data_IF_569020600797
#
_entry.id   IF_569020600797
#
_cell.length_a   1.000
_cell.length_b   1.000
_cell.length_c   1.000
_cell.angle_alpha   90.00
_cell.angle_beta   90.00
_cell.angle_gamma   90.00
#
_symmetry.space_group_name_H-M   'P 1'
#
loop_
_entity.id
_entity.type
_entity.pdbx_description
1 polymer ?
#
# COMPACT_ATOMS: atom_id res chain seq x y z
N UNK A 1 35.86 -10.20 -16.22
CA UNK A 1 34.98 -11.20 -15.15
C UNK A 1 33.46 -11.27 -15.28
N UNK A 2 33.00 -12.20 -15.42
CA UNK A 2 31.18 -12.20 -15.32
C UNK A 2 31.14 -12.77 -14.45
N UNK A 3 30.00 -11.93 -13.36
CA UNK A 3 29.75 -11.78 -12.30
C UNK A 3 28.25 -13.13 -12.60
N UNK A 4 28.63 -14.57 -12.25
CA UNK A 4 28.21 -15.43 -12.21
C UNK A 4 26.97 -15.71 -11.66
N UNK A 5 25.35 -15.44 -11.97
CA UNK A 5 23.77 -15.52 -11.31
C UNK A 5 24.38 -16.39 -9.89
N UNK A 6 24.35 -16.09 -8.90
CA UNK A 6 23.99 -17.24 -7.34
C UNK A 6 23.10 -17.26 -6.72
N UNK A 7 21.75 -16.47 -7.41
CA UNK A 7 20.86 -16.92 -6.74
C UNK A 7 19.35 -16.41 -7.52
N UNK A 8 18.19 -16.98 -7.90
CA UNK A 8 17.41 -16.91 -8.70
C UNK A 8 16.16 -15.90 -7.68
N UNK A 9 15.60 -14.85 -8.18
CA UNK A 9 14.44 -14.11 -7.42
C UNK A 9 13.49 -14.49 -8.39
N UNK A 10 12.24 -14.40 -7.16
CA UNK A 10 10.61 -14.24 -7.92
C UNK A 10 10.16 -13.68 -6.95
N UNK A 11 9.04 -12.51 -7.91
CA UNK A 11 8.06 -12.27 -7.19
C UNK A 11 6.83 -12.65 -7.58
N UNK A 12 5.73 -13.37 -6.14
CA UNK A 12 4.72 -13.85 -6.70
C UNK A 12 3.50 -13.05 -6.19
N UNK A 13 2.87 -12.31 -7.34
CA UNK A 13 1.44 -11.60 -7.72
C UNK A 13 0.53 -12.59 -7.80
N UNK A 14 1.10 -13.41 -8.73
CA UNK A 14 -0.36 -14.72 -9.73
C UNK A 14 0.23 -15.67 -9.67
N UNK A 15 1.13 -16.20 -9.02
CA UNK A 15 1.35 -17.89 -9.38
C UNK A 15 2.59 -18.24 -8.20
N UNK A 16 2.30 -18.28 -7.13
CA UNK A 16 3.01 -18.39 -5.54
C UNK A 16 3.47 -20.48 -5.46
N UNK A 17 3.13 -20.73 -6.07
CA UNK A 17 3.37 -22.32 -6.59
C UNK A 17 4.55 -22.39 -7.46
N UNK A 18 4.79 -20.78 -8.43
CA UNK A 18 6.19 -21.40 -9.63
C UNK A 18 7.32 -20.79 -8.39
N UNK A 19 7.37 -20.71 -7.51
CA UNK A 19 8.73 -20.27 -6.92
C UNK A 19 9.39 -21.74 -6.31
N UNK A 20 8.15 -22.36 -5.75
CA UNK A 20 8.29 -23.76 -5.05
C UNK A 20 8.78 -25.08 -6.48
N UNK A 21 8.24 -24.60 -7.41
CA UNK A 21 8.68 -25.65 -8.58
C UNK A 21 10.31 -25.29 -8.89
N UNK A 22 10.55 -23.76 -8.94
CA UNK A 22 11.99 -23.38 -10.11
C UNK A 22 12.71 -23.84 -8.15
N UNK A 23 12.97 -24.12 -7.34
CA UNK A 23 13.79 -24.63 -6.42
C UNK A 23 13.77 -25.53 -6.52
N UNK A 24 13.32 -27.00 -7.07
CA UNK A 24 13.30 -28.12 -6.95
C UNK A 24 13.86 -28.05 -8.45
N UNK A 25 14.09 -27.17 -9.39
CA UNK A 25 14.96 -27.62 -10.66
C UNK A 25 15.88 -27.03 -10.68
N UNK A 26 16.08 -25.63 -9.56
CA UNK A 26 17.22 -24.55 -9.71
C UNK A 26 18.42 -25.26 -8.98
N UNK A 27 19.92 -25.07 -9.56
CA UNK A 27 20.88 -25.84 -9.26
C UNK A 27 21.09 -24.44 -7.97
N UNK A 28 20.37 -23.14 -7.79
CA UNK A 28 21.14 -21.97 -7.11
C UNK A 28 20.37 -21.94 -6.00
N UNK A 29 20.50 -21.03 -4.79
CA UNK A 29 18.96 -21.15 -3.82
C UNK A 29 18.03 -19.96 -4.66
N UNK A 30 16.61 -20.26 -4.34
CA UNK A 30 15.94 -19.66 -4.39
C UNK A 30 15.36 -18.54 -3.43
N UNK A 31 15.24 -17.75 -3.84
CA UNK A 31 14.57 -15.99 -2.70
C UNK A 31 13.21 -15.74 -3.88
N UNK A 32 12.09 -16.13 -2.48
CA UNK A 32 10.78 -15.64 -3.19
C UNK A 32 10.08 -14.06 -2.45
N UNK A 33 9.99 -13.14 -2.81
CA UNK A 33 9.71 -12.12 -2.60
C UNK A 33 7.92 -12.14 -2.24
N UNK A 34 7.28 -12.04 -0.86
CA UNK A 34 6.15 -12.08 -0.85
C UNK A 34 5.14 -10.83 -1.13
N UNK A 35 4.50 -10.89 -1.91
CA UNK A 35 3.61 -9.67 -2.56
C UNK A 35 1.81 -9.96 -2.22
N UNK A 36 1.36 -11.04 -1.68
CA UNK A 36 0.15 -11.34 -1.80
C UNK A 36 -0.03 -11.63 0.05
N UNK A 37 -1.02 -11.99 0.46
CA UNK A 37 -1.90 -11.58 1.81
C UNK A 37 -1.44 -13.03 2.11
N UNK A 38 -1.50 -13.04 3.55
CA UNK A 38 -1.00 -14.58 4.44
C UNK A 38 -2.70 -15.89 3.85
N UNK A 39 -1.90 -16.70 3.07
CA UNK A 39 -2.70 -17.59 2.16
C UNK A 39 -2.23 -18.63 3.32
N UNK A 40 -2.95 -19.32 4.57
CA UNK A 40 -2.25 -20.94 5.11
C UNK A 40 -1.98 -21.84 4.35
N UNK A 41 -2.29 -21.94 3.05
CA UNK A 41 -2.36 -23.19 2.43
C UNK A 41 -0.95 -22.75 1.53
N UNK A 42 -0.43 -21.84 1.42
CA UNK A 42 0.58 -20.91 0.68
C UNK A 42 1.69 -20.82 1.87
N UNK A 43 1.38 -20.47 2.76
CA UNK A 43 2.41 -20.47 4.36
C UNK A 43 2.73 -22.10 4.62
N UNK A 44 1.57 -23.56 4.29
CA UNK A 44 2.33 -24.49 4.45
C UNK A 44 3.08 -25.20 3.78
N UNK A 45 2.86 -24.86 2.38
CA UNK A 45 3.72 -24.84 1.10
C UNK A 45 5.17 -24.29 1.37
N UNK A 46 5.34 -23.25 1.43
CA UNK A 46 7.08 -22.48 1.80
C UNK A 46 7.23 -23.62 3.30
N UNK A 47 6.20 -23.76 4.22
CA UNK A 47 7.14 -24.80 5.10
C UNK A 47 7.65 -25.71 5.03
N UNK A 48 6.82 -26.37 3.91
CA UNK A 48 7.53 -27.90 3.64
C UNK A 48 8.96 -27.87 2.20
N UNK A 49 9.14 -26.73 1.85
CA UNK A 49 9.94 -25.99 0.87
C UNK A 49 11.19 -25.19 1.67
N UNK A 50 12.06 -25.86 2.41
CA UNK A 50 13.47 -25.07 3.06
C UNK A 50 14.50 -24.09 1.93
N UNK A 51 14.38 -25.12 0.70
CA UNK A 51 15.01 -24.32 -0.42
C UNK A 51 14.52 -22.72 -1.14
N UNK A 52 13.41 -22.63 -0.60
CA UNK A 52 12.67 -21.42 -1.00
C UNK A 52 13.00 -19.94 0.47
N UNK A 53 14.00 -19.48 0.31
CA UNK A 53 14.14 -18.04 1.02
C UNK A 53 13.23 -17.39 0.84
N UNK A 54 12.19 -16.73 1.92
CA UNK A 54 11.47 -16.19 1.85
C UNK A 54 11.56 -14.56 2.01
N UNK A 55 11.50 -13.34 1.87
CA UNK A 55 11.46 -12.27 1.65
C UNK A 55 9.67 -11.45 1.87
N UNK A 56 9.74 -10.80 3.33
CA UNK A 56 9.13 -10.43 3.32
C UNK A 56 8.95 -9.09 3.12
N UNK A 57 8.17 -8.08 2.49
CA UNK A 57 8.22 -6.57 2.28
C UNK A 57 8.14 -5.52 3.60
N UNK A 58 7.41 -5.74 4.17
CA UNK A 58 7.06 -5.15 6.15
C UNK A 58 7.21 -6.13 7.13
N UNK A 59 7.14 -5.50 8.10
CA UNK A 59 7.19 -6.47 9.62
C UNK A 59 6.01 -6.97 9.92
N UNK A 60 4.87 -6.25 9.20
CA UNK A 60 3.86 -6.48 9.34
C UNK A 60 3.25 -7.67 8.44
N UNK A 61 3.61 -8.09 7.43
CA UNK A 61 3.45 -9.70 6.69
C UNK A 61 4.68 -10.15 7.27
N UNK A 62 5.90 -10.11 7.52
CA UNK A 62 6.23 -11.06 8.15
C UNK A 62 5.89 -11.73 9.43
N UNK A 63 5.08 -10.98 10.46
CA UNK A 63 4.42 -11.54 11.57
C UNK A 63 3.26 -12.00 11.36
N UNK A 64 2.85 -12.13 10.01
CA UNK A 64 1.36 -12.77 9.81
C UNK A 64 1.61 -14.40 9.13
N UNK A 65 3.10 -14.23 8.58
CA UNK A 65 3.51 -15.32 8.11
C UNK A 65 3.80 -16.41 8.54
N UNK A 66 3.77 -17.84 8.82
CA UNK A 66 3.54 -18.74 9.52
C UNK A 66 5.12 -19.68 9.22
N UNK A 67 5.48 -19.48 7.87
CA UNK A 67 6.52 -20.11 7.17
C UNK A 67 7.95 -19.25 7.44
N UNK A 68 8.81 -19.91 7.32
CA UNK A 68 10.24 -18.62 7.84
C UNK A 68 10.49 -18.11 6.72
N UNK A 69 11.04 -16.62 7.97
CA UNK A 69 10.95 -15.30 6.28
C UNK A 69 12.71 -15.36 6.95
N UNK A 70 13.49 -15.59 5.59
CA UNK A 70 14.97 -14.99 5.59
C UNK A 70 15.43 -13.48 6.26
N UNK A 71 14.50 -12.35 5.49
CA UNK A 71 14.46 -11.00 5.62
C UNK A 71 13.16 -10.22 5.51
N UNK A 72 13.24 -9.10 5.91
CA UNK A 72 12.18 -8.39 5.31
C UNK A 72 13.11 -6.76 4.77
N UNK A 73 12.51 -6.94 3.48
CA UNK A 73 13.09 -5.85 3.02
C UNK A 73 11.61 -4.76 2.19
N UNK A 74 11.68 -3.73 2.53
CA UNK A 74 10.82 -2.88 2.49
C UNK A 74 11.25 -1.86 0.78
N UNK A 75 9.90 -2.12 0.27
CA UNK A 75 10.02 -1.35 -1.06
C UNK A 75 10.90 0.11 -1.03
N UNK A 76 12.08 0.06 -1.95
CA UNK A 76 12.40 1.20 -1.90
C UNK A 76 12.20 2.16 -3.87
N UNK A 77 11.95 3.60 -3.46
CA UNK A 77 11.67 4.25 -5.18
C UNK A 77 13.16 4.95 -4.56
N UNK A 78 13.26 5.48 -6.17
CA UNK A 78 14.08 6.65 -6.39
C UNK A 78 13.55 7.84 -6.38
N UNK A 79 14.13 8.45 -5.14
CA UNK A 79 13.70 10.12 -4.49
C UNK A 79 13.91 11.03 -5.68
N UNK A 80 14.67 10.88 -7.01
CA UNK A 80 15.02 11.80 -7.49
C UNK A 80 13.66 11.76 -8.51
N UNK A 81 12.81 11.19 -8.81
CA UNK A 81 12.12 10.80 -9.36
C UNK A 81 10.40 11.72 -9.08
N UNK A 82 10.59 12.06 -7.79
CA UNK A 82 9.20 12.91 -7.26
C UNK A 82 9.63 14.56 -6.68
N UNK A 83 9.02 15.15 -6.91
CA UNK A 83 9.47 16.45 -6.99
C UNK A 83 8.37 17.09 -6.15
N UNK A 84 8.16 17.72 -5.02
CA UNK A 84 6.98 18.47 -4.20
C UNK A 84 6.91 19.86 -5.79
N UNK A 85 5.23 19.95 -5.28
CA UNK A 85 5.27 21.02 -5.88
C UNK A 85 4.12 21.81 -5.14
N UNK A 86 3.50 22.64 -5.53
CA UNK A 86 2.12 23.67 -4.97
C UNK A 86 1.04 22.95 -4.68
N UNK A 87 0.72 22.93 -3.47
CA UNK A 87 -0.74 22.35 -3.48
C UNK A 87 -1.59 22.92 -3.51
N UNK A 88 -2.76 21.91 -4.43
CA UNK A 88 -3.93 23.00 -5.42
C UNK A 88 -5.29 22.99 -4.43
N UNK A 89 -4.90 22.00 -3.28
CA UNK A 89 -6.22 21.89 -2.12
C UNK A 89 -6.71 20.90 -1.81
N UNK A 90 -6.60 19.84 -3.08
CA UNK A 90 -7.46 19.05 -3.01
C UNK A 90 -6.58 17.48 -2.31
N UNK A 91 -7.70 17.07 -2.05
CA UNK A 91 -7.75 15.19 -1.13
C UNK A 91 -7.23 14.60 -2.47
N UNK A 92 -6.39 13.56 -2.58
CA UNK A 92 -6.41 12.85 -3.60
C UNK A 92 -6.36 11.04 -3.31
N UNK A 93 -6.99 10.26 -3.94
CA UNK A 93 -6.95 9.07 -3.80
C UNK A 93 -6.70 8.31 -5.24
N UNK A 94 -5.78 7.50 -5.08
CA UNK A 94 -4.80 6.61 -6.03
C UNK A 94 -5.30 5.56 -6.42
N UNK A 95 -6.27 4.61 -7.16
CA UNK A 95 -6.23 2.95 -7.09
C UNK A 95 -7.40 2.58 -7.94
N UNK A 96 -7.50 1.11 -7.55
CA UNK A 96 -8.53 0.68 -7.81
C UNK A 96 -9.74 0.91 -7.63
N UNK A 97 -11.28 0.51 -7.66
CA UNK A 97 -11.91 1.04 -7.26
C UNK A 97 -12.61 -0.24 -6.45
N UNK A 98 -12.33 -0.54 -5.53
CA UNK A 98 -12.83 -2.18 -5.18
C UNK A 98 -12.86 -1.42 -3.67
N UNK A 99 -13.67 -2.52 -2.73
CA UNK A 99 -14.06 -2.43 -1.50
C UNK A 99 -12.26 -2.33 -0.41
N UNK A 100 -11.75 -3.42 -0.94
CA UNK A 100 -10.50 -3.47 -0.24
C UNK A 100 -9.72 -2.09 -0.12
N UNK A 101 -9.77 -0.96 -0.90
CA UNK A 101 -9.16 0.03 -1.36
C UNK A 101 -9.62 1.14 -0.52
N UNK A 102 -10.94 1.06 -0.37
CA UNK A 102 -12.04 1.93 0.67
C UNK A 102 -12.04 3.38 -0.41
N UNK A 103 -12.62 3.04 -1.27
CA UNK A 103 -13.05 4.47 -2.06
C UNK A 103 -14.01 5.09 -1.47
N UNK A 104 -15.09 4.43 -1.29
CA UNK A 104 -16.40 4.90 -0.79
C UNK A 104 -15.86 5.58 0.83
N UNK A 105 -14.61 5.24 1.84
CA UNK A 105 -14.13 5.80 2.85
C UNK A 105 -13.48 6.70 2.26
N UNK A 106 -13.03 7.10 1.36
CA UNK A 106 -12.09 8.23 0.73
C UNK A 106 -13.25 9.81 0.61
N UNK A 107 -13.98 8.98 -0.01
CA UNK A 107 -15.30 10.52 -0.55
C UNK A 107 -15.43 10.63 1.07
N UNK A 108 -16.18 9.78 2.13
CA UNK A 108 -16.43 10.60 3.31
C UNK A 108 -15.60 11.11 4.30
N UNK A 109 -14.95 10.72 3.86
CA UNK A 109 -13.41 11.37 4.46
C UNK A 109 -13.63 13.13 4.31
N UNK A 110 -13.62 12.98 2.54
CA UNK A 110 -13.16 14.13 2.02
C UNK A 110 -14.29 15.04 1.97
N UNK A 111 -15.86 14.80 2.18
CA UNK A 111 -16.96 14.99 2.54
C UNK A 111 -17.06 15.38 3.78
N UNK A 112 -16.03 14.93 4.87
CA UNK A 112 -16.43 15.40 6.25
C UNK A 112 -15.28 16.50 6.64
N UNK A 113 -14.30 16.55 5.93
CA UNK A 113 -13.19 17.55 6.02
C UNK A 113 -13.80 18.58 4.99
N UNK A 114 -14.55 18.54 4.02
CA UNK A 114 -15.27 19.87 3.51
C UNK A 114 -13.89 20.08 3.11
N UNK A 115 -13.08 19.20 1.91
CA UNK A 115 -12.16 19.19 1.17
C UNK A 115 -12.64 18.56 -0.27
N UNK A 116 -12.23 19.43 -1.45
CA UNK A 116 -11.97 18.64 -2.77
C UNK A 116 -11.74 17.18 -3.11
N UNK A 117 -11.68 16.29 -3.69
CA UNK A 117 -11.35 15.17 -3.85
C UNK A 117 -11.32 15.41 -5.20
N UNK A 118 -9.78 14.24 -5.39
CA UNK A 118 -9.83 14.17 -6.82
C UNK A 118 -9.64 12.46 -6.60
N UNK A 119 -10.61 11.58 -7.30
CA UNK A 119 -10.18 10.20 -7.41
C UNK A 119 -9.42 9.95 -8.78
N UNK A 120 -8.39 8.96 -8.71
CA UNK A 120 -7.33 8.24 -10.00
C UNK A 120 -7.05 7.11 -9.64
N UNK A 121 -8.14 5.85 -10.80
CA UNK A 121 -8.34 4.81 -11.10
C UNK A 121 -9.51 4.43 -11.57
N UNK A 122 -9.81 3.24 -11.64
CA UNK A 122 -11.35 2.88 -12.25
C UNK A 122 -11.67 1.75 -11.71
N UNK A 123 -13.06 1.42 -12.13
CA UNK A 123 -13.97 0.35 -11.62
C UNK A 123 -13.53 -0.75 -11.26
N UNK A 124 -13.06 -1.78 -10.46
CA UNK A 124 -12.73 -3.19 -10.38
C UNK A 124 -13.91 -4.14 -9.80
N UNK A 125 -14.79 -3.47 -9.48
CA UNK A 125 -16.14 -4.33 -8.74
C UNK A 125 -16.92 -3.28 -9.34
N UNK A 126 -17.84 -3.68 -10.58
CA UNK A 126 -18.76 -2.62 -11.35
C UNK A 126 -19.86 -2.58 -10.56
N UNK A 127 -20.24 -3.60 -9.85
CA UNK A 127 -21.86 -3.86 -8.95
C UNK A 127 -21.72 -2.78 -7.73
N UNK A 128 -20.47 -3.02 -6.84
CA UNK A 128 -20.06 -2.20 -5.75
C UNK A 128 -19.91 -0.41 -6.08
N UNK A 129 -18.98 -0.26 -7.30
CA UNK A 129 -18.63 1.13 -7.83
C UNK A 129 -20.06 1.48 -8.33
N UNK A 130 -21.48 0.61 -9.21
CA UNK A 130 -22.77 1.20 -9.50
C UNK A 130 -23.43 1.82 -8.72
N UNK A 131 -23.43 1.09 -7.25
CA UNK A 131 -24.28 1.08 -5.93
C UNK A 131 -24.13 1.74 -4.87
N UNK A 132 -22.92 2.22 -5.05
CA UNK A 132 -22.51 2.46 -3.43
C UNK A 132 -21.44 3.87 -3.64
N UNK A 133 -20.37 3.70 -4.89
CA UNK A 133 -19.20 4.92 -5.44
C UNK A 133 -19.97 5.94 -6.19
N UNK A 134 -20.85 5.20 -6.95
CA UNK A 134 -20.88 6.61 -7.92
C UNK A 134 -22.21 7.43 -7.32
N UNK A 135 -22.93 6.95 -6.29
CA UNK A 135 -24.17 8.20 -5.91
C UNK A 135 -23.60 8.61 -4.58
N UNK A 136 -22.13 8.68 -4.16
CA UNK A 136 -21.23 9.11 -3.25
C UNK A 136 -20.46 10.14 -4.53
N UNK A 137 -20.49 10.08 -5.46
CA UNK A 137 -19.59 10.85 -6.35
C UNK A 137 -20.28 11.89 -6.22
N UNK A 138 -21.21 11.64 -7.13
CA UNK A 138 -22.92 12.60 -7.63
C UNK A 138 -23.11 13.60 -6.16
N UNK A 139 -23.16 13.19 -5.42
CA UNK A 139 -23.53 13.53 -3.89
C UNK A 139 -22.69 14.82 -3.80
N UNK A 140 -21.17 14.23 -3.56
CA UNK A 140 -20.26 15.06 -3.06
C UNK A 140 -19.43 15.90 -4.26
N UNK A 141 -19.92 15.27 -5.38
CA UNK A 141 -19.62 16.40 -6.39
C UNK A 141 -17.60 15.61 -6.41
N UNK A 142 -17.22 14.94 -6.69
CA UNK A 142 -15.88 14.47 -6.33
C UNK A 142 -15.60 14.18 -8.07
N UNK A 143 -14.19 14.67 -8.35
CA UNK A 143 -13.58 14.81 -9.48
C UNK A 143 -13.25 13.11 -9.89
N UNK A 144 -13.37 12.75 -11.26
CA UNK A 144 -12.67 11.48 -11.32
C UNK A 144 -11.96 11.65 -12.74
N UNK A 145 -10.69 11.35 -12.78
CA UNK A 145 -9.63 11.69 -14.09
C UNK A 145 -9.47 10.11 -14.62
N UNK A 146 -10.31 9.18 -13.88
CA UNK A 146 -9.82 7.95 -14.64
C UNK A 146 -8.46 6.81 -14.31
N UNK A 147 -7.94 6.30 -14.55
CA UNK A 147 -6.72 5.69 -14.56
C UNK A 147 -5.33 6.95 -14.64
N UNK A 148 -4.37 6.44 -14.43
CA UNK A 148 -3.10 8.15 -13.93
C UNK A 148 -1.91 7.08 -14.00
N UNK A 149 -0.91 7.41 -15.19
CA UNK A 149 0.14 6.58 -15.15
C UNK A 149 1.28 7.75 -14.85
N UNK A 150 2.61 7.88 -15.61
CA UNK A 150 3.97 7.92 -15.34
C UNK A 150 3.87 9.63 -14.84
N UNK A 151 4.16 10.42 -15.66
CA UNK A 151 4.52 11.43 -15.46
C UNK A 151 2.87 12.55 -14.72
N UNK A 152 1.68 12.02 -15.46
CA UNK A 152 0.38 12.26 -15.11
C UNK A 152 0.39 11.82 -13.55
N UNK A 153 0.55 10.94 -13.27
CA UNK A 153 0.65 10.44 -12.14
C UNK A 153 1.19 11.20 -11.09
N UNK A 154 2.82 11.29 -10.91
CA UNK A 154 3.55 12.03 -10.48
C UNK A 154 2.90 13.65 -10.44
N UNK A 155 2.46 14.15 -11.31
CA UNK A 155 2.34 15.69 -11.46
C UNK A 155 0.75 15.75 -10.54
N UNK A 156 -0.22 14.89 -10.86
CA UNK A 156 -1.11 14.99 -9.87
C UNK A 156 -1.22 14.96 -8.35
N UNK A 157 -0.29 13.54 -7.76
CA UNK A 157 0.20 13.42 -6.86
C UNK A 157 0.53 14.56 -6.07
N UNK A 158 1.88 15.25 -6.38
CA UNK A 158 2.67 16.01 -6.23
C UNK A 158 1.81 17.33 -5.54
N UNK A 159 0.34 17.82 -6.36
CA UNK A 159 -0.14 18.48 -6.02
C UNK A 159 -1.37 18.66 -5.12
N UNK A 160 -1.33 17.33 -4.50
CA UNK A 160 -2.14 17.09 -3.95
C UNK A 160 -1.69 17.86 -2.21
N UNK A 161 -3.22 18.03 -1.52
CA UNK A 161 -3.05 18.46 -0.15
C UNK A 161 -2.51 17.17 0.50
N UNK A 162 -3.49 16.25 0.37
CA UNK A 162 -2.77 14.81 1.32
C UNK A 162 -3.30 13.88 0.65
N UNK A 163 -2.34 12.66 0.14
CA UNK A 163 -3.38 11.32 -0.17
C UNK A 163 -4.08 10.36 1.12
N UNK A 164 -5.27 9.99 0.95
CA UNK A 164 -6.18 9.56 1.12
C UNK A 164 -5.87 8.13 0.88
N UNK A 165 -5.35 7.23 2.25
CA UNK A 165 -4.87 5.57 2.12
C UNK A 165 -6.32 4.67 2.89
N UNK A 166 -7.43 5.04 2.92
CA UNK A 166 -8.27 4.71 3.70
C UNK A 166 -8.39 2.62 2.98
N UNK A 167 -7.35 2.05 3.47
CA UNK A 167 -7.48 0.78 3.07
C UNK A 167 -8.04 0.02 3.87
N UNK A 168 -8.86 -1.05 3.94
CA UNK A 168 -9.95 -1.88 4.57
C UNK A 168 -9.36 -3.55 4.69
N UNK A 169 -7.99 -3.74 3.62
CA UNK A 169 -7.59 -5.09 3.96
C UNK A 169 -5.82 -4.75 4.63
N UNK A 170 -5.24 -5.46 5.46
CA UNK A 170 -3.77 -5.76 5.41
C UNK A 170 -2.61 -5.41 4.98
N UNK A 171 -2.76 -4.59 4.32
CA UNK A 171 -1.65 -3.77 3.02
C UNK A 171 -0.54 -4.39 3.32
N UNK A 172 0.47 -4.83 2.82
CA UNK A 172 0.95 -5.52 2.62
C UNK A 172 2.41 -4.16 2.64
N UNK A 173 2.03 -3.35 1.60
CA UNK A 173 3.09 -2.50 1.69
C UNK A 173 2.23 -0.76 1.63
N UNK A 174 1.93 -0.96 0.10
CA UNK A 174 1.41 0.01 -0.16
C UNK A 174 2.42 1.22 -0.55
N UNK A 175 2.84 0.86 -1.82
CA UNK A 175 3.95 2.00 -2.52
C UNK A 175 3.05 3.66 -2.93
N UNK A 176 1.88 3.43 -3.19
CA UNK A 176 1.55 4.72 -3.46
C UNK A 176 1.54 5.87 -2.05
N UNK A 177 1.64 5.31 -0.85
CA UNK A 177 2.27 6.10 0.18
C UNK A 177 3.42 6.48 0.36
N UNK A 178 4.58 5.41 -0.03
CA UNK A 178 5.94 6.31 -0.06
C UNK A 178 6.29 7.28 -1.15
N UNK A 179 5.22 6.68 -2.78
CA UNK A 179 5.33 8.11 -3.75
C UNK A 179 4.55 9.42 -3.54
N UNK A 180 4.08 9.39 -2.62
CA UNK A 180 3.26 10.88 -1.86
C UNK A 180 4.04 11.14 -1.00
N UNK A 181 4.84 11.00 -0.03
CA UNK A 181 5.35 10.77 1.05
C UNK A 181 7.04 11.64 0.67
N UNK A 182 7.28 11.45 -0.75
CA UNK A 182 8.42 11.53 -1.72
C UNK A 182 8.28 12.51 -2.78
N UNK A 183 6.75 13.00 -2.69
CA UNK A 183 6.21 14.33 -3.27
C UNK A 183 5.95 15.42 -2.74
N UNK A 184 6.47 14.98 -1.22
CA UNK A 184 6.34 15.98 -0.11
C UNK A 184 4.61 16.27 0.41
N UNK A 185 3.81 14.91 -0.40
CA UNK A 185 2.99 14.85 0.35
C UNK A 185 2.19 14.19 1.58
N UNK A 186 1.65 14.23 2.50
CA UNK A 186 1.02 13.89 3.53
C UNK A 186 0.02 12.62 3.25
N UNK A 187 0.58 11.37 3.75
CA UNK A 187 -0.17 10.07 3.16
C UNK A 187 -1.15 9.69 4.40
N UNK A 188 -2.86 9.93 4.31
CA UNK A 188 -3.29 9.40 5.84
C UNK A 188 -3.90 8.13 5.14
N UNK A 189 -3.15 7.52 6.14
CA UNK A 189 -3.57 5.98 6.03
C UNK A 189 -4.30 5.32 7.20
N UNK A 190 -5.23 4.47 6.95
CA UNK A 190 -5.98 3.75 8.04
C UNK A 190 -4.64 2.78 8.84
N UNK A 191 -4.73 2.55 9.92
CA UNK A 191 -4.16 2.10 10.86
C UNK A 191 -3.91 0.28 10.82
N UNK A 192 -3.44 -0.47 9.12
CA UNK A 192 -3.78 -1.68 8.83
C UNK A 192 -2.37 -2.01 8.25
N UNK A 193 -2.47 -3.21 7.81
CA UNK A 193 -1.06 -4.16 7.73
C UNK A 193 0.34 -2.90 7.84
N UNK A 194 0.41 -3.04 6.52
CA UNK A 194 2.44 -1.70 6.29
C UNK A 194 1.81 -0.35 6.95
N UNK A 195 0.89 0.12 6.91
CA UNK A 195 0.47 1.70 6.72
C UNK A 195 1.40 2.08 8.36
N UNK A 196 1.33 1.94 9.33
CA UNK A 196 1.92 2.59 10.88
C UNK A 196 3.05 2.06 10.88
N UNK A 197 4.11 1.13 9.93
CA UNK A 197 5.15 0.89 9.98
C UNK A 197 5.65 2.28 8.83
N UNK A 198 5.15 2.49 7.74
CA UNK A 198 5.65 3.35 6.74
C UNK A 198 4.85 4.77 6.53
N UNK A 199 3.82 5.04 7.43
CA UNK A 199 3.21 6.51 7.74
C UNK A 199 3.71 6.31 9.40
N UNK A 200 3.96 7.44 10.28
CA UNK A 200 4.21 7.90 11.41
C UNK A 200 3.58 8.87 11.69
N UNK A 201 2.67 8.62 12.79
CA UNK A 201 1.78 9.77 13.54
C UNK A 201 2.54 10.79 13.97
N UNK A 202 1.40 12.11 13.63
CA UNK A 202 1.71 13.38 13.95
C UNK A 202 2.80 13.80 12.82
N UNK A 203 3.03 13.20 11.44
CA UNK A 203 4.30 13.93 10.39
C UNK A 203 3.97 13.38 9.16
N UNK A 204 3.34 12.00 9.74
CA UNK A 204 2.36 12.10 7.96
C UNK A 204 0.79 11.17 7.95
N UNK A 205 0.61 11.57 9.58
CA UNK A 205 -0.85 10.67 9.84
C UNK A 205 -1.27 9.60 9.78
N UNK A 206 -1.53 8.00 10.77
CA UNK A 206 -2.67 7.66 10.73
C UNK A 206 -3.83 7.52 10.94
N UNK A 207 -5.11 7.37 10.21
CA UNK A 207 -6.51 7.24 11.18
C UNK A 207 -6.37 6.45 11.88
N UNK A 208 -6.60 5.84 13.38
CA UNK A 208 -6.97 4.66 14.41
C UNK A 208 -7.78 5.40 15.77
N UNK A 209 -8.14 4.67 16.37
CA UNK A 209 -8.84 5.35 17.25
C UNK A 209 -7.82 6.38 18.22
N UNK A 210 -9.09 7.64 18.83
CA UNK A 210 -8.73 8.22 19.92
C UNK A 210 -7.71 7.95 20.89
N UNK A 211 -6.43 8.03 21.28
CA UNK A 211 -5.94 8.49 22.47
C UNK A 211 -6.55 8.38 23.48
N UNK A 212 -6.71 8.01 24.50
CA UNK A 212 -7.12 9.53 25.61
C UNK A 212 -6.02 9.55 26.14
N UNK A 213 -5.44 11.28 26.13
CA UNK A 213 -4.89 11.49 26.90
C UNK A 213 -4.63 11.15 28.43
N UNK A 214 -3.83 10.24 29.09
CA UNK A 214 -3.56 10.19 30.62
C UNK A 214 -2.59 11.20 30.70
N UNK A 215 -3.54 12.46 30.99
CA UNK A 215 -2.94 13.75 31.72
C UNK A 215 -2.09 13.04 33.02
N UNK A 216 -0.84 12.85 32.85
CA UNK A 216 0.02 12.37 34.46
C UNK A 216 0.39 14.41 34.39
N UNK A 217 -0.05 15.25 35.20
CA UNK A 217 0.35 16.13 35.86
C UNK A 217 1.03 15.77 37.18
N UNK A 218 2.38 16.06 37.00
CA UNK A 218 3.38 15.42 38.38
C UNK A 218 3.61 17.27 38.68
N UNK A 219 2.64 17.71 39.59
CA UNK A 219 2.99 18.89 40.64
C UNK A 219 3.96 18.02 41.59
N UNK A 220 5.32 18.82 41.76
CA UNK A 220 6.49 18.31 42.88
C UNK A 220 7.50 19.12 42.53
#
# INVERSE_FOLDING_TARGET
>A
MRRAIRAVSTSSTCNPPSAVEMARLSPFPVLCTLHHDHEPELSDLYRRTPEVRLVAISRSQARRETAPIAAVVHHGLDPARYQPMEDQGYLLFLGRYDRVKGVAQAIEVAARAKLPLVMAGEPHEREYYDSEVRPLIEKHRVLEVGPVGGNRKAALMARARALLFPIQWEEPFGLVMIEAMLSGVPALGAARGAVPEIVEDGITCTCGASRSSTNTSSSG
#
